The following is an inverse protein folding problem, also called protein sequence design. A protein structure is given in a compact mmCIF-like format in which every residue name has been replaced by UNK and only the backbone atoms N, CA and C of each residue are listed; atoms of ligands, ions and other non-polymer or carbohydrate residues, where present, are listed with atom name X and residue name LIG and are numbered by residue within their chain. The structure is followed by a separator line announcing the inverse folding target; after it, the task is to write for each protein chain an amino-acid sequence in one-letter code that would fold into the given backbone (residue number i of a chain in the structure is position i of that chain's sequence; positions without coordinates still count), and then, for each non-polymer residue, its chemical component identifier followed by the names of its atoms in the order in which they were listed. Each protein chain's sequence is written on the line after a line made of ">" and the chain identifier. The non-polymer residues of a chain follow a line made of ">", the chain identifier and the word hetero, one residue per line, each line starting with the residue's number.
data_IF_154502886156
#
_entry.id   IF_154502886156
#
_cell.length_a   1.000
_cell.length_b   1.000
_cell.length_c   1.000
_cell.angle_alpha   90.00
_cell.angle_beta   90.00
_cell.angle_gamma   90.00
#
_symmetry.space_group_name_H-M   'P 1'
#
loop_
_entity.id
_entity.type
_entity.pdbx_description
1 polymer ?
#
# COMPACT_ATOMS: atom_id res chain seq x y z
N UNK A 1 19.39 11.15 -14.54
CA UNK A 1 18.21 11.75 -13.49
C UNK A 1 18.38 13.20 -13.64
N UNK A 2 17.44 13.88 -13.81
CA UNK A 2 17.47 15.63 -13.99
C UNK A 2 18.19 16.49 -12.85
N UNK A 3 19.61 17.16 -13.41
CA UNK A 3 19.75 17.89 -12.26
C UNK A 3 19.11 19.33 -11.11
N UNK A 4 17.93 19.34 -11.55
CA UNK A 4 16.53 19.74 -10.52
C UNK A 4 15.88 18.57 -9.39
N UNK A 5 16.07 17.37 -10.40
CA UNK A 5 15.50 16.40 -8.99
C UNK A 5 16.95 15.96 -8.09
N UNK A 6 18.27 16.09 -8.52
CA UNK A 6 19.10 16.06 -7.72
C UNK A 6 19.70 17.41 -6.87
N UNK A 7 19.11 18.50 -7.39
CA UNK A 7 18.75 19.82 -6.19
C UNK A 7 17.89 19.33 -5.26
N UNK A 8 16.44 18.46 -5.76
CA UNK A 8 15.46 18.23 -4.63
C UNK A 8 16.54 17.12 -3.86
N UNK A 9 16.80 16.46 -4.03
CA UNK A 9 17.40 15.16 -3.31
C UNK A 9 18.94 15.50 -2.21
N UNK A 10 19.24 14.58 -1.72
CA UNK A 10 20.01 14.10 -0.95
C UNK A 10 21.03 13.63 -1.68
N UNK A 11 22.16 13.85 -2.28
CA UNK A 11 23.33 13.28 -2.88
C UNK A 11 23.80 12.41 -1.96
N UNK A 12 23.60 11.82 -1.23
CA UNK A 12 23.64 10.76 -0.30
C UNK A 12 22.83 9.39 0.01
N UNK A 13 23.03 8.66 0.90
CA UNK A 13 22.68 7.42 1.08
C UNK A 13 20.90 7.74 2.02
N UNK A 14 20.79 9.21 2.78
CA UNK A 14 20.04 9.41 3.42
C UNK A 14 18.69 9.45 2.59
N UNK A 15 17.39 8.67 3.34
CA UNK A 15 16.10 8.55 3.01
C UNK A 15 15.34 10.13 2.77
N UNK A 16 15.17 10.55 1.94
CA UNK A 16 14.10 11.73 1.81
C UNK A 16 12.32 11.14 1.86
N UNK A 17 12.31 10.54 1.04
CA UNK A 17 11.16 10.04 0.75
C UNK A 17 9.92 9.31 1.65
N UNK A 18 11.26 8.24 2.21
CA UNK A 18 10.46 7.44 3.68
C UNK A 18 10.69 5.70 3.34
N UNK A 19 10.34 5.94 2.23
CA UNK A 19 10.31 4.54 1.56
C UNK A 19 11.43 3.28 1.75
N UNK A 20 12.18 3.90 1.69
CA UNK A 20 13.53 2.74 1.85
C UNK A 20 13.68 2.74 3.47
N UNK A 21 13.19 3.53 4.34
CA UNK A 21 13.36 3.26 5.65
C UNK A 21 11.97 2.62 6.23
N UNK A 22 11.16 2.25 5.37
CA UNK A 22 10.08 1.66 6.11
C UNK A 22 10.28 0.36 5.41
N UNK A 23 10.63 0.18 4.12
CA UNK A 23 11.17 -1.26 3.77
C UNK A 23 12.34 -2.10 4.85
N UNK A 24 13.70 -1.28 5.20
CA UNK A 24 14.27 -1.76 5.65
C UNK A 24 14.20 -1.69 7.49
N UNK A 25 13.38 -1.20 8.46
CA UNK A 25 12.72 -1.36 9.33
C UNK A 25 11.37 -2.41 9.48
N UNK A 26 10.82 -3.12 8.20
CA UNK A 26 10.69 -3.85 8.06
C UNK A 26 11.16 -5.18 8.16
N UNK A 27 12.12 -5.07 7.39
CA UNK A 27 13.20 -6.11 7.65
C UNK A 27 14.00 -6.61 8.50
N UNK A 28 14.93 -5.58 9.38
CA UNK A 28 15.53 -5.68 10.41
C UNK A 28 15.28 -4.59 11.14
N UNK A 29 14.12 -3.97 11.53
CA UNK A 29 13.98 -3.05 12.36
C UNK A 29 13.87 -3.26 14.22
N UNK A 30 15.06 -2.62 14.87
CA UNK A 30 15.01 -3.12 16.05
C UNK A 30 13.49 -2.68 16.78
N UNK A 31 13.41 -3.54 18.29
CA UNK A 31 12.12 -3.16 18.64
C UNK A 31 12.14 -1.74 19.32
N UNK A 32 10.99 -1.14 19.01
CA UNK A 32 10.77 -0.04 19.67
C UNK A 32 9.10 0.08 20.12
N UNK A 33 8.66 0.14 21.36
CA UNK A 33 7.45 0.51 21.86
C UNK A 33 6.75 1.55 21.55
N UNK A 34 5.36 1.43 21.93
CA UNK A 34 4.48 2.33 21.76
C UNK A 34 4.47 3.33 20.54
N UNK A 35 4.84 2.76 19.54
CA UNK A 35 4.62 3.26 18.69
C UNK A 35 2.88 3.29 18.07
N UNK A 36 2.66 4.33 16.90
CA UNK A 36 1.82 4.45 16.04
C UNK A 36 1.39 5.26 15.19
N UNK A 37 0.78 5.22 13.44
CA UNK A 37 0.86 5.62 12.71
C UNK A 37 1.18 7.34 13.20
N UNK A 38 2.06 8.18 13.10
CA UNK A 38 2.36 9.18 12.89
C UNK A 38 1.98 10.20 14.52
N UNK A 39 2.08 9.62 15.24
CA UNK A 39 1.89 9.33 16.82
C UNK A 39 0.30 9.68 16.98
N UNK A 40 -0.65 9.47 16.22
CA UNK A 40 -1.84 9.46 16.00
C UNK A 40 -2.46 8.33 17.07
N UNK A 41 -2.19 7.27 17.59
CA UNK A 41 -2.75 6.38 18.13
C UNK A 41 -3.52 5.18 17.09
N UNK A 42 -3.38 5.31 16.12
CA UNK A 42 -3.33 4.50 14.81
C UNK A 42 -2.52 3.06 14.81
N UNK A 43 -2.63 1.84 14.90
CA UNK A 43 -1.70 1.03 15.38
C UNK A 43 -1.00 0.70 16.58
N UNK A 44 -1.68 1.20 17.45
CA UNK A 44 -0.23 1.39 18.87
C UNK A 44 -0.22 -0.04 19.21
N UNK A 45 1.06 -0.18 19.31
CA UNK A 45 2.46 -1.54 19.82
C UNK A 45 3.53 -1.38 19.75
N UNK A 46 4.23 -2.57 19.74
CA UNK A 46 5.74 -2.71 19.52
C UNK A 46 5.91 -2.98 17.75
N UNK A 47 6.71 -2.55 17.54
CA UNK A 47 7.37 -2.29 15.85
C UNK A 47 8.61 -3.25 16.44
N UNK A 48 8.91 -4.25 15.43
CA UNK A 48 10.12 -4.88 15.12
C UNK A 48 9.82 -5.28 13.37
N UNK A 49 11.14 -5.80 13.53
CA UNK A 49 11.56 -6.10 11.51
C UNK A 49 11.32 -8.05 11.90
N UNK A 50 10.96 -8.18 10.43
CA UNK A 50 11.36 -10.06 11.01
C UNK A 50 12.48 -10.80 10.80
N UNK A 51 13.39 -9.72 10.93
CA UNK A 51 14.96 -10.30 11.35
C UNK A 51 15.84 -9.13 11.88
N UNK A 52 15.33 -9.01 13.37
CA UNK A 52 16.01 -7.71 14.10
C UNK A 52 17.56 -7.93 14.12
N UNK A 53 18.04 -9.08 14.10
CA UNK A 53 19.67 -9.16 14.35
C UNK A 53 20.22 -9.28 12.92
N UNK A 54 19.39 -9.11 12.14
CA UNK A 54 20.75 -8.79 10.53
C UNK A 54 20.91 -7.22 10.43
N UNK A 55 21.82 -7.14 9.77
CA UNK A 55 22.78 -6.51 9.05
C UNK A 55 21.92 -5.58 7.59
N UNK A 56 22.28 -4.34 8.04
CA UNK A 56 21.44 -3.35 6.54
C UNK A 56 22.54 -2.87 5.86
N UNK A 57 22.79 -3.32 4.57
CA UNK A 57 23.41 -2.61 3.34
C UNK A 57 22.33 -1.74 2.44
N UNK A 58 22.38 -0.60 2.81
CA UNK A 58 21.44 0.10 1.88
C UNK A 58 22.40 0.93 0.51
N UNK A 59 21.42 0.55 -0.66
CA UNK A 59 22.35 0.89 -1.75
C UNK A 59 21.00 2.00 -2.23
N UNK A 60 20.92 3.33 -2.30
CA UNK A 60 20.10 4.25 -3.06
C UNK A 60 20.05 4.36 -4.11
N UNK A 61 18.72 4.21 -4.81
CA UNK A 61 18.81 3.89 -6.51
C UNK A 61 17.78 4.56 -6.66
N UNK A 62 16.33 5.33 -5.82
CA UNK A 62 15.51 5.92 -6.09
C UNK A 62 15.77 7.56 -5.72
N UNK A 63 14.65 8.17 -6.38
CA UNK A 63 14.78 9.70 -6.08
C UNK A 63 13.54 10.24 -5.89
N UNK A 64 13.31 11.36 -5.38
CA UNK A 64 12.58 12.08 -5.13
C UNK A 64 11.07 12.44 -5.75
N UNK A 65 11.57 11.99 -7.02
CA UNK A 65 10.43 12.05 -8.24
C UNK A 65 9.85 10.41 -8.52
N UNK A 66 10.17 9.82 -7.88
CA UNK A 66 9.89 8.56 -7.68
C UNK A 66 10.16 7.38 -9.09
N UNK A 67 11.60 8.18 -9.83
CA UNK A 67 12.33 7.20 -10.74
C UNK A 67 13.22 6.67 -9.98
N UNK A 68 13.65 5.61 -10.13
CA UNK A 68 14.63 4.59 -10.45
C UNK A 68 15.51 4.18 -11.54
N UNK A 69 16.13 5.13 -12.38
CA UNK A 69 17.06 4.47 -13.29
C UNK A 69 17.58 3.14 -13.30
N UNK A 70 17.64 2.56 -14.03
CA UNK A 70 17.76 1.13 -14.59
C UNK A 70 19.40 1.09 -14.33
N UNK A 71 20.34 1.50 -14.91
CA UNK A 71 22.07 1.70 -14.59
C UNK A 71 21.95 1.95 -13.19
N UNK A 72 21.22 2.81 -12.19
CA UNK A 72 21.77 2.68 -10.89
C UNK A 72 21.08 1.92 -10.53
N UNK A 73 20.20 1.32 -10.65
CA UNK A 73 19.81 -0.23 -10.09
C UNK A 73 20.44 -1.68 -10.51
N UNK A 74 20.98 -1.66 -11.85
CA UNK A 74 22.35 -2.52 -12.08
C UNK A 74 23.61 -2.06 -11.24
N UNK A 75 24.13 -0.64 -11.07
CA UNK A 75 25.25 -0.30 -10.11
C UNK A 75 25.19 -1.05 -9.21
N UNK A 76 23.96 -0.45 -8.35
CA UNK A 76 23.58 -1.18 -6.82
C UNK A 76 24.02 -2.51 -6.73
N UNK A 77 23.73 -3.38 -7.72
CA UNK A 77 23.20 -4.84 -7.91
C UNK A 77 24.45 -5.42 -7.85
N UNK A 78 25.48 -4.96 -9.01
CA UNK A 78 27.14 -5.52 -8.92
C UNK A 78 27.87 -4.84 -7.19
N UNK A 79 27.12 -3.55 -6.80
CA UNK A 79 28.29 -3.24 -5.52
C UNK A 79 27.98 -4.43 -4.59
N UNK A 80 26.30 -4.52 -4.83
CA UNK A 80 25.99 -5.68 -3.32
C UNK A 80 26.63 -6.98 -3.76
N UNK A 81 26.51 -7.44 -4.48
CA UNK A 81 27.43 -8.80 -4.83
C UNK A 81 28.55 -8.75 -4.47
N UNK A 82 29.80 -7.83 -4.51
CA UNK A 82 30.70 -7.67 -4.88
C UNK A 82 31.08 -7.42 -2.82
N UNK A 83 30.41 -6.83 -2.40
CA UNK A 83 30.04 -6.71 -0.88
C UNK A 83 29.88 -7.85 0.06
N UNK A 84 29.11 -9.07 -0.89
CA UNK A 84 28.72 -10.23 -0.31
C UNK A 84 27.42 -10.40 0.60
N UNK A 85 26.24 -9.39 0.01
CA UNK A 85 25.13 -9.63 0.77
C UNK A 85 24.51 -10.94 0.32
N UNK A 86 23.71 -11.60 1.68
CA UNK A 86 23.23 -12.79 1.12
C UNK A 86 21.80 -12.52 0.89
N UNK A 87 21.09 -11.25 1.02
CA UNK A 87 20.05 -11.36 0.24
C UNK A 87 19.61 -9.75 -0.34
N UNK A 88 18.80 -10.02 -1.11
CA UNK A 88 18.55 -8.63 -1.97
C UNK A 88 16.82 -8.36 -1.71
N UNK A 89 16.70 -7.25 -1.59
CA UNK A 89 15.40 -7.18 -1.10
C UNK A 89 14.85 -5.55 -1.83
N UNK A 90 14.30 -5.83 -3.25
CA UNK A 90 14.05 -5.12 -4.24
C UNK A 90 12.41 -4.71 -4.25
N UNK A 91 12.32 -3.93 -3.53
CA UNK A 91 10.66 -2.43 -3.60
C UNK A 91 10.59 -2.04 -4.55
N UNK A 92 10.91 -2.18 -5.69
CA UNK A 92 11.36 -1.54 -6.92
C UNK A 92 10.61 -2.52 -8.15
N UNK A 93 10.35 -1.88 -9.32
CA UNK A 93 10.07 -2.55 -10.44
C UNK A 93 9.45 -1.20 -11.69
N UNK A 94 9.71 -1.46 -13.20
CA UNK A 94 9.55 -1.11 -13.62
C UNK A 94 8.00 -1.41 -14.73
N UNK A 95 7.78 -1.62 -16.20
CA UNK A 95 6.55 -1.94 -16.82
C UNK A 95 6.61 -3.45 -16.16
N UNK A 96 5.24 -4.28 -16.76
CA UNK A 96 4.93 -5.38 -17.37
C UNK A 96 6.26 -5.60 -18.58
N UNK A 97 6.86 -6.70 -18.61
CA UNK A 97 7.88 -7.15 -19.38
C UNK A 97 9.06 -6.31 -19.55
N UNK A 98 9.22 -5.33 -18.53
CA UNK A 98 11.05 -4.88 -18.48
C UNK A 98 11.42 -5.43 -17.37
N UNK A 99 11.93 -6.96 -17.50
CA UNK A 99 12.44 -7.62 -16.07
C UNK A 99 13.88 -6.96 -16.17
N UNK A 100 14.31 -7.29 -15.29
CA UNK A 100 15.52 -6.87 -14.82
C UNK A 100 16.59 -8.53 -14.59
N UNK A 101 16.93 -8.71 -15.71
CA UNK A 101 17.84 -10.14 -15.86
C UNK A 101 19.23 -10.24 -15.32
N UNK A 102 19.68 -9.28 -15.06
CA UNK A 102 21.30 -8.92 -14.24
C UNK A 102 21.33 -9.60 -13.06
N UNK A 103 19.74 -9.31 -12.58
CA UNK A 103 20.03 -10.53 -10.85
C UNK A 103 20.07 -11.71 -11.54
N UNK A 104 20.12 -12.41 -12.14
CA UNK A 104 20.89 -13.81 -12.54
C UNK A 104 22.38 -13.71 -11.96
N UNK A 105 22.73 -12.71 -12.14
CA UNK A 105 24.54 -12.55 -11.15
C UNK A 105 24.42 -12.55 -10.35
N UNK A 106 23.57 -12.05 -9.66
CA UNK A 106 23.20 -12.31 -7.78
C UNK A 106 23.32 -13.78 -8.00
N UNK A 107 21.88 -14.21 -8.71
CA UNK A 107 21.52 -15.58 -7.97
C UNK A 107 22.40 -16.86 -7.96
N UNK A 108 23.29 -16.49 -8.81
CA UNK A 108 25.03 -17.46 -9.84
C UNK A 108 25.60 -17.43 -8.59
N UNK A 109 25.80 -16.07 -7.55
CA UNK A 109 26.73 -15.59 -6.01
C UNK A 109 26.26 -16.98 -5.19
N UNK A 110 25.22 -17.11 -5.30
CA UNK A 110 24.39 -17.65 -3.81
C UNK A 110 23.60 -16.83 -3.34
N UNK A 111 22.93 -15.36 -3.94
CA UNK A 111 22.82 -14.81 -3.56
C UNK A 111 20.83 -14.84 -3.42
N UNK A 112 20.26 -14.73 -2.91
CA UNK A 112 18.84 -14.90 -3.04
C UNK A 112 18.19 -13.08 -3.24
N UNK A 113 17.36 -13.18 -4.26
CA UNK A 113 16.63 -11.98 -5.02
C UNK A 113 15.50 -11.69 -4.28
N UNK A 114 14.45 -11.20 -3.66
CA UNK A 114 13.34 -10.82 -3.59
C UNK A 114 13.00 -9.35 -3.98
N UNK A 115 11.50 -9.66 -5.21
CA UNK A 115 10.99 -8.29 -5.55
C UNK A 115 9.73 -8.11 -5.00
N UNK A 116 8.83 -6.62 -4.98
CA UNK A 116 7.71 -6.19 -5.13
C UNK A 116 7.23 -7.12 -6.46
N UNK A 117 5.95 -7.83 -6.35
CA UNK A 117 5.67 -8.13 -7.49
C UNK A 117 4.58 -6.78 -8.58
N UNK A 118 4.78 -5.78 -8.03
CA UNK A 118 3.88 -4.35 -9.02
C UNK A 118 2.46 -4.25 -7.90
N UNK A 119 1.49 -3.12 -8.32
CA UNK A 119 0.22 -2.47 -7.46
C UNK A 119 -0.30 -2.09 -8.79
N UNK A 120 -0.16 -2.62 -9.94
CA UNK A 120 -1.59 -2.10 -10.66
C UNK A 120 -2.45 -3.34 -11.07
N UNK A 121 -2.64 -4.00 -10.05
CA UNK A 121 -3.75 -4.73 -9.99
C UNK A 121 -5.09 -4.02 -9.95
N UNK A 122 -6.37 -5.07 -10.07
CA UNK A 122 -6.93 -6.31 -9.93
C UNK A 122 -6.65 -7.26 -11.80
N UNK A 123 -5.94 -6.08 -12.88
CA UNK A 123 -6.47 -6.93 -13.90
C UNK A 123 -5.51 -7.50 -14.26
N UNK A 124 -5.54 -8.84 -14.83
CA UNK A 124 -4.44 -9.80 -15.37
C UNK A 124 -3.41 -9.12 -16.14
N UNK A 125 -2.26 -10.00 -15.85
CA UNK A 125 -1.02 -9.81 -16.68
C UNK A 125 -0.07 -8.55 -16.28
N UNK A 126 -0.35 -7.85 -14.98
CA UNK A 126 0.40 -6.64 -14.29
C UNK A 126 1.85 -6.73 -13.83
N UNK A 127 1.63 -8.48 -13.48
CA UNK A 127 2.95 -8.56 -12.27
C UNK A 127 4.20 -7.91 -13.01
N UNK A 128 5.08 -7.86 -12.52
CA UNK A 128 6.88 -7.56 -12.61
C UNK A 128 7.37 -8.43 -11.95
N UNK A 129 8.68 -7.84 -11.97
CA UNK A 129 10.00 -8.52 -11.89
C UNK A 129 9.38 -10.21 -11.68
N UNK A 130 8.78 -10.65 -13.09
CA UNK A 130 8.75 -11.86 -12.92
C UNK A 130 9.90 -13.24 -13.49
N UNK A 131 10.62 -12.78 -13.35
CA UNK A 131 11.72 -13.72 -13.71
C UNK A 131 12.07 -14.84 -12.92
N UNK A 132 12.15 -16.08 -13.72
CA UNK A 132 11.92 -17.68 -12.59
C UNK A 132 13.37 -17.61 -11.86
N UNK A 133 14.48 -17.34 -11.21
CA UNK A 133 15.46 -17.27 -10.36
C UNK A 133 15.11 -16.48 -9.06
N UNK A 134 14.02 -15.67 -9.32
CA UNK A 134 14.29 -14.63 -7.81
C UNK A 134 12.67 -14.80 -7.54
N UNK A 135 12.29 -14.45 -6.39
CA UNK A 135 11.27 -14.59 -5.53
C UNK A 135 10.64 -13.26 -5.36
N UNK A 136 8.93 -13.09 -6.81
CA UNK A 136 8.06 -12.35 -6.50
C UNK A 136 6.63 -12.44 -5.87
N UNK A 137 6.83 -10.99 -4.83
CA UNK A 137 5.68 -10.79 -3.77
C UNK A 137 4.73 -10.23 -4.03
N UNK A 138 3.19 -10.99 -3.72
CA UNK A 138 2.08 -10.23 -3.88
C UNK A 138 1.64 -10.23 -2.44
N UNK A 139 0.76 -8.59 -2.58
CA UNK A 139 0.29 -8.14 -1.20
C UNK A 139 -0.41 -8.84 -0.63
N UNK A 140 -0.59 -8.24 0.78
CA UNK A 140 -2.73 -9.34 1.59
C UNK A 140 -2.33 -8.36 2.76
N UNK A 141 -3.73 -8.55 2.53
CA UNK A 141 -4.51 -8.13 4.03
C UNK A 141 -3.59 -8.59 5.41
N UNK A 142 -3.69 -8.68 6.58
CA UNK A 142 -3.85 -8.91 7.81
C UNK A 142 -4.83 -8.64 8.25
N UNK A 143 -5.18 -9.22 9.41
CA UNK A 143 -6.20 -8.96 10.85
C UNK A 143 -6.31 -7.91 11.16
N UNK A 144 -5.86 -6.59 10.64
CA UNK A 144 -6.07 -5.95 11.21
C UNK A 144 -6.69 -4.68 10.28
N UNK A 145 -7.59 -3.48 10.85
CA UNK A 145 -8.23 -2.62 10.05
C UNK A 145 -8.32 -1.53 10.55
N UNK A 146 -9.14 -0.31 9.75
CA UNK A 146 -8.66 1.01 10.64
C UNK A 146 -10.31 1.35 9.76
N UNK A 147 -11.48 0.70 10.63
CA UNK A 147 -13.01 1.33 10.71
C UNK A 147 -13.15 2.84 10.70
N UNK A 148 -14.10 3.50 10.22
CA UNK A 148 -14.08 5.01 10.83
C UNK A 148 -15.85 4.91 10.48
N UNK A 149 -16.42 5.06 11.46
CA UNK A 149 -17.83 5.52 11.47
C UNK A 149 -18.40 6.67 10.89
N UNK A 150 -19.14 6.07 9.60
CA UNK A 150 -20.20 7.55 8.93
C UNK A 150 -21.53 7.60 10.03
N UNK A 151 -21.45 8.38 10.12
CA UNK A 151 -23.38 8.45 10.76
C UNK A 151 -24.39 9.27 10.03
N UNK A 152 -25.13 9.04 9.39
CA UNK A 152 -26.30 9.97 8.47
C UNK A 152 -27.15 10.55 9.55
N UNK A 153 -27.37 11.48 9.00
CA UNK A 153 -28.73 12.41 9.80
C UNK A 153 -30.06 11.22 10.50
N UNK A 154 -30.51 10.23 9.60
CA UNK A 154 -30.98 9.80 10.17
C UNK A 154 -30.90 8.23 11.16
N UNK A 155 -29.75 8.73 11.87
CA UNK A 155 -29.04 7.88 12.72
C UNK A 155 -28.48 6.82 12.40
N UNK A 156 -28.65 6.36 10.69
CA UNK A 156 -27.66 4.93 10.43
C UNK A 156 -26.13 5.24 10.09
N UNK A 157 -26.02 4.00 10.73
CA UNK A 157 -24.38 4.13 11.25
C UNK A 157 -23.60 3.36 10.20
N UNK A 158 -22.78 3.48 9.23
CA UNK A 158 -22.20 3.44 8.27
C UNK A 158 -20.67 2.76 8.76
N UNK A 159 -20.24 1.80 8.06
CA UNK A 159 -18.78 1.72 8.84
C UNK A 159 -17.88 1.48 7.04
N UNK A 160 -17.09 2.99 7.25
CA UNK A 160 -15.75 2.78 5.75
C UNK A 160 -14.54 2.70 6.88
N UNK A 161 -13.50 2.74 5.83
CA UNK A 161 -12.38 2.50 6.15
C UNK A 161 -11.32 3.91 6.06
N UNK A 162 -10.39 4.39 7.31
CA UNK A 162 -9.80 5.56 7.37
C UNK A 162 -8.49 5.91 7.47
N UNK A 163 -7.82 6.58 8.14
CA UNK A 163 -6.66 7.08 8.66
C UNK A 163 -6.36 8.55 9.74
N UNK A 164 -7.60 8.38 9.21
CA UNK A 164 -8.35 9.94 10.42
C UNK A 164 -8.28 9.84 11.53
N UNK A 165 -7.38 10.15 12.25
CA UNK A 165 -7.34 10.52 14.04
C UNK A 165 -7.83 11.65 14.80
N UNK A 166 -7.21 12.70 13.63
CA UNK A 166 -7.24 13.85 14.82
C UNK A 166 -8.59 14.53 15.37
N UNK A 167 -8.74 14.69 16.16
CA UNK A 167 -10.09 15.37 17.02
C UNK A 167 -10.02 16.76 16.24
N UNK A 168 -9.16 17.52 16.28
CA UNK A 168 -8.92 18.60 16.12
C UNK A 168 -9.75 19.42 14.74
N UNK A 169 -9.15 18.59 13.94
CA UNK A 169 -9.89 18.99 12.73
C UNK A 169 -11.49 17.99 12.07
N UNK A 170 -11.67 17.24 13.28
CA UNK A 170 -13.18 16.91 13.31
C UNK A 170 -13.92 17.64 14.53
N UNK A 171 -14.61 18.65 13.85
CA UNK A 171 -15.82 19.05 14.97
C UNK A 171 -16.59 17.57 15.04
N UNK A 172 -16.66 16.76 15.99
CA UNK A 172 -17.72 16.00 16.24
C UNK A 172 -19.02 15.97 15.99
N UNK A 173 -19.91 16.87 15.39
CA UNK A 173 -20.93 17.48 14.60
C UNK A 173 -21.07 16.90 13.27
N UNK A 174 -22.87 17.70 12.76
CA UNK A 174 -23.06 16.77 10.98
C UNK A 174 -22.45 17.92 10.66
N UNK A 175 -22.27 17.74 9.50
CA UNK A 175 -21.94 18.45 8.37
C UNK A 175 -22.67 18.68 6.77
N UNK A 176 -23.49 19.13 6.97
CA UNK A 176 -24.18 19.21 5.49
C UNK A 176 -23.54 18.46 3.94
N UNK A 177 -24.27 17.42 3.41
CA UNK A 177 -23.73 16.29 2.76
C UNK A 177 -23.84 16.76 1.40
N UNK A 178 -22.94 16.76 0.80
CA UNK A 178 -23.67 16.59 -1.18
C UNK A 178 -22.76 15.62 -1.85
N UNK A 179 -23.76 14.89 -2.58
CA UNK A 179 -23.02 14.15 -3.55
C UNK A 179 -22.68 14.39 -4.96
N UNK A 180 -21.64 14.35 -5.32
CA UNK A 180 -20.67 15.21 -6.48
C UNK A 180 -20.24 13.97 -7.27
N UNK A 181 -20.80 12.66 -7.50
CA UNK A 181 -20.77 11.68 -8.70
C UNK A 181 -19.24 11.07 -8.25
N UNK A 182 -18.43 11.81 -9.78
CA UNK A 182 -16.75 11.01 -10.11
C UNK A 182 -16.21 12.64 -9.26
N UNK A 183 -16.60 12.88 -8.89
CA UNK A 183 -15.67 14.66 -8.17
C UNK A 183 -14.46 14.87 -9.21
N UNK A 184 -15.18 15.22 -10.36
CA UNK A 184 -14.30 15.81 -11.59
C UNK A 184 -14.45 17.14 -12.11
N UNK A 185 -13.88 17.97 -12.13
CA UNK A 185 -13.93 19.36 -11.93
C UNK A 185 -15.32 19.92 -12.53
N UNK A 186 -15.96 19.28 -13.67
CA UNK A 186 -17.32 19.55 -13.52
C UNK A 186 -18.20 19.94 -12.85
N UNK A 187 -18.57 18.16 -12.06
CA UNK A 187 -19.69 17.70 -11.11
C UNK A 187 -19.21 18.47 -9.53
N UNK A 188 -17.93 18.84 -9.44
CA UNK A 188 -17.95 19.48 -7.88
C UNK A 188 -17.87 21.37 -8.62
N UNK A 189 -18.03 21.85 -9.46
CA UNK A 189 -18.28 23.14 -10.04
C UNK A 189 -19.46 23.45 -10.16
N UNK A 190 -20.66 22.15 -10.42
CA UNK A 190 -21.73 22.60 -10.24
C UNK A 190 -22.66 22.27 -9.08
N UNK A 191 -21.98 21.80 -8.05
CA UNK A 191 -21.93 21.11 -6.65
C UNK A 191 -21.82 22.32 -5.89
N UNK A 192 -22.22 22.90 -5.08
CA UNK A 192 -22.45 23.76 -4.34
C UNK A 192 -21.55 23.15 -3.08
N UNK A 193 -19.85 22.86 -2.95
CA UNK A 193 -19.68 21.77 -1.89
C UNK A 193 -18.47 22.62 -0.75
N UNK A 194 -18.55 23.63 -1.35
CA UNK A 194 -17.59 24.16 -0.14
C UNK A 194 -17.59 24.08 1.48
N UNK A 195 -17.58 23.94 2.25
CA UNK A 195 -17.72 24.07 3.67
C UNK A 195 -18.21 22.57 4.03
N UNK A 196 -18.67 21.69 2.92
CA UNK A 196 -19.59 20.05 3.17
C UNK A 196 -18.94 19.16 3.40
N UNK A 197 -19.18 17.90 3.58
CA UNK A 197 -18.29 16.81 3.40
C UNK A 197 -19.08 16.30 1.83
N UNK A 198 -18.35 16.16 1.26
CA UNK A 198 -18.82 15.32 -0.17
C UNK A 198 -18.72 13.77 -0.87
N UNK A 199 -19.64 13.29 -0.50
CA UNK A 199 -19.63 11.95 -1.30
C UNK A 199 -19.32 11.96 -2.97
N UNK A 200 -18.12 11.02 -3.28
CA UNK A 200 -17.90 10.97 -4.66
C UNK A 200 -18.40 9.19 -5.14
N UNK A 201 -19.20 8.74 -5.52
CA UNK A 201 -19.85 7.91 -5.74
C UNK A 201 -20.47 7.54 -7.33
N UNK A 202 -19.58 7.09 -7.97
CA UNK A 202 -19.93 6.99 -9.90
C UNK A 202 -19.47 5.69 -9.99
N UNK A 203 -20.17 4.53 -9.85
CA UNK A 203 -19.67 2.83 -10.05
C UNK A 203 -19.56 2.68 -11.70
N UNK A 204 -20.22 3.32 -12.05
CA UNK A 204 -20.20 3.38 -13.42
C UNK A 204 -18.88 3.84 -14.15
N UNK A 205 -18.36 4.86 -13.62
CA UNK A 205 -16.95 4.90 -13.95
C UNK A 205 -15.53 4.52 -13.65
N UNK A 206 -16.00 3.53 -12.76
CA UNK A 206 -14.68 3.20 -12.00
C UNK A 206 -13.94 1.91 -12.81
N UNK A 207 -14.27 1.85 -13.52
CA UNK A 207 -13.63 0.80 -14.87
C UNK A 207 -12.90 1.72 -15.54
N UNK A 208 -12.91 2.68 -16.03
CA UNK A 208 -12.00 4.11 -16.79
C UNK A 208 -10.68 4.12 -16.20
N UNK A 209 -10.57 4.12 -14.64
CA UNK A 209 -9.65 4.97 -13.61
C UNK A 209 -9.40 3.90 -12.44
N UNK A 210 -7.58 3.65 -12.24
CA UNK A 210 -7.59 3.11 -11.45
C UNK A 210 -8.05 3.93 -10.48
N UNK A 211 -8.83 2.75 -8.87
CA UNK A 211 -9.22 3.52 -8.02
C UNK A 211 -7.81 4.48 -7.08
N UNK A 212 -6.71 3.90 -7.04
CA UNK A 212 -5.61 5.09 -6.50
C UNK A 212 -5.55 6.11 -7.55
N UNK A 213 -5.82 6.27 -8.32
CA UNK A 213 -5.39 7.97 -9.45
C UNK A 213 -6.73 8.40 -8.93
N UNK A 214 -7.88 7.64 -9.65
CA UNK A 214 -9.14 8.44 -9.29
C UNK A 214 -9.44 9.27 -7.58
N UNK A 215 -8.73 8.22 -6.45
CA UNK A 215 -9.06 8.67 -5.03
C UNK A 215 -7.87 10.32 -5.34
N UNK A 216 -7.14 10.11 -5.95
CA UNK A 216 -5.55 10.88 -5.70
C UNK A 216 -6.31 12.40 -6.31
N UNK A 217 -6.79 12.30 -7.64
CA UNK A 217 -7.43 13.67 -8.38
C UNK A 217 -8.84 13.72 -7.46
N UNK A 218 -9.35 13.27 -6.78
CA UNK A 218 -10.84 13.43 -6.16
C UNK A 218 -10.64 14.26 -4.33
N UNK A 219 -9.66 13.51 -3.94
CA UNK A 219 -8.66 14.30 -3.06
C UNK A 219 -8.55 15.50 -3.21
N UNK A 220 -7.32 16.16 -4.30
CA UNK A 220 -6.98 16.93 -4.42
C UNK A 220 -7.82 18.26 -5.29
N UNK A 221 -8.67 17.78 -6.38
CA UNK A 221 -10.11 18.78 -6.29
C UNK A 221 -11.20 19.07 -5.34
N UNK A 222 -11.15 18.23 -4.36
CA UNK A 222 -12.33 18.52 -3.48
C UNK A 222 -11.59 19.57 -2.35
N UNK A 223 -10.28 19.72 -2.34
CA UNK A 223 -9.38 20.38 -1.51
C UNK A 223 -9.50 21.69 -1.92
N UNK A 224 -8.91 21.76 -3.32
CA UNK A 224 -9.38 22.96 -3.87
C UNK A 224 -10.35 23.76 -4.04
N UNK A 225 -11.82 22.80 -3.75
CA UNK A 225 -13.02 23.39 -4.19
C UNK A 225 -13.19 23.81 -2.77
N UNK A 226 -12.54 23.40 -1.70
CA UNK A 226 -12.99 24.08 -0.47
C UNK A 226 -14.06 22.86 0.37
N UNK A 227 -14.08 21.77 0.22
CA UNK A 227 -15.10 20.65 1.25
C UNK A 227 -13.85 20.64 2.17
N UNK A 228 -14.85 19.97 3.00
CA UNK A 228 -14.83 20.04 4.53
C UNK A 228 -14.47 18.17 4.93
N UNK A 229 -14.82 17.28 3.80
CA UNK A 229 -14.75 16.11 4.10
C UNK A 229 -14.93 15.27 2.54
N UNK A 230 -14.41 13.90 2.61
CA UNK A 230 -14.54 13.52 1.70
C UNK A 230 -15.03 12.07 1.91
N UNK A 231 -15.92 11.44 1.47
CA UNK A 231 -16.79 10.00 1.69
C UNK A 231 -16.29 9.21 -0.06
N UNK A 232 -15.00 8.75 -0.56
CA UNK A 232 -15.27 7.99 -1.73
C UNK A 232 -15.47 6.59 -1.48
N UNK A 233 -16.46 6.30 -2.81
CA UNK A 233 -16.32 4.66 -3.25
C UNK A 233 -15.55 4.67 -3.96
N UNK A 234 -15.22 2.78 -4.04
CA UNK A 234 -14.81 1.75 -4.54
C UNK A 234 -14.85 0.96 -4.35
N UNK A 235 -14.41 -0.08 -4.97
CA UNK A 235 -14.57 -1.47 -5.70
C UNK A 235 -14.12 -2.29 -4.40
N UNK A 236 -12.82 -1.91 -3.71
CA UNK A 236 -11.73 -2.47 -2.92
C UNK A 236 -11.58 -0.94 -1.36
N UNK A 237 -11.24 -1.79 -0.77
CA UNK A 237 -11.18 -0.80 0.64
C UNK A 237 -10.08 -1.04 1.20
N UNK A 238 -8.88 -1.86 0.53
CA UNK A 238 -7.57 -2.34 1.50
C UNK A 238 -6.35 -1.70 0.76
N UNK A 239 -7.20 -0.14 0.60
CA UNK A 239 -5.78 0.82 0.33
C UNK A 239 -5.59 1.99 1.02
N UNK A 240 -5.79 2.15 2.43
CA UNK A 240 -6.38 3.32 2.92
C UNK A 240 -4.89 4.58 3.31
N UNK A 241 -3.49 3.59 2.78
CA UNK A 241 -2.81 4.82 2.46
C UNK A 241 -2.85 5.66 1.75
N UNK A 242 -3.79 5.73 0.48
CA UNK A 242 -3.93 6.90 -0.15
C UNK A 242 -4.83 8.00 0.25
N UNK A 243 -5.83 7.84 1.25
CA UNK A 243 -6.36 8.98 2.18
C UNK A 243 -5.66 9.38 3.37
N UNK A 244 -4.13 8.78 3.28
CA UNK A 244 -3.21 9.92 4.37
C UNK A 244 -3.00 11.48 3.77
N UNK A 245 -3.42 11.56 2.43
CA UNK A 245 -3.02 12.83 1.69
C UNK A 245 -4.12 13.99 2.40
N UNK A 246 -4.94 12.83 2.90
CA UNK A 246 -6.38 13.90 3.69
C UNK A 246 -5.58 14.34 4.86
N UNK A 247 -4.78 13.66 6.03
CA UNK A 247 -4.35 13.68 6.90
C UNK A 247 -4.09 14.79 7.81
N UNK A 248 -4.56 15.34 8.81
CA UNK A 248 -4.76 16.79 9.62
C UNK A 248 -5.35 18.05 8.55
N UNK A 249 -5.86 17.57 7.50
CA UNK A 249 -6.35 18.68 6.22
C UNK A 249 -7.68 18.42 6.46
N UNK A 250 -8.63 17.29 5.91
CA UNK A 250 -9.98 16.91 6.15
C UNK A 250 -10.47 15.39 6.31
N UNK A 251 -11.14 15.19 6.91
CA UNK A 251 -11.36 13.44 6.80
C UNK A 251 -11.79 12.96 5.66
N UNK A 252 -11.21 12.21 5.17
CA UNK A 252 -11.15 11.48 4.30
C UNK A 252 -11.80 9.54 4.36
N UNK A 253 -12.98 9.21 3.69
CA UNK A 253 -13.45 7.84 4.15
C UNK A 253 -13.64 7.19 2.70
N UNK A 254 -12.84 5.88 2.86
CA UNK A 254 -13.22 5.05 1.94
C UNK A 254 -14.48 4.26 2.07
N UNK A 255 -15.27 3.66 1.10
CA UNK A 255 -16.61 2.91 1.24
C UNK A 255 -16.52 2.17 -0.06
N UNK A 256 -17.06 1.16 0.17
CA UNK A 256 -17.17 0.29 -1.07
C UNK A 256 -18.51 0.56 -1.79
N UNK A 257 -19.25 0.49 -2.62
CA UNK A 257 -20.13 0.97 -3.51
C UNK A 257 -21.54 0.24 -2.59
N UNK A 258 -21.77 -0.52 -2.16
CA UNK A 258 -22.90 -0.61 -1.35
C UNK A 258 -23.21 0.29 0.02
N UNK A 259 -22.57 0.47 0.81
CA UNK A 259 -22.50 1.49 1.68
C UNK A 259 -22.64 2.78 1.11
N UNK A 260 -21.70 3.28 -0.61
CA UNK A 260 -22.17 4.30 -0.80
C UNK A 260 -23.55 4.47 -1.43
N UNK A 261 -24.29 3.38 -1.61
CA UNK A 261 -25.41 3.76 -2.37
C UNK A 261 -26.45 3.88 -1.25
N UNK A 262 -26.19 3.14 -0.34
CA UNK A 262 -26.70 3.37 1.16
C UNK A 262 -27.41 5.24 1.20
N UNK A 263 -25.65 5.53 1.22
CA UNK A 263 -25.46 7.15 1.40
C UNK A 263 -25.78 7.83 0.75
N UNK A 264 -25.89 7.56 -0.95
CA UNK A 264 -26.81 8.45 -2.15
C UNK A 264 -27.83 8.36 -2.00
N UNK A 265 -28.88 7.06 -1.53
CA UNK A 265 -30.29 7.25 -1.63
C UNK A 265 -30.81 7.55 -0.19
N UNK A 266 -30.33 7.61 0.90
CA UNK A 266 -30.35 8.79 2.16
C UNK A 266 -30.41 10.61 1.16
N UNK A 267 -29.05 10.48 0.68
CA UNK A 267 -28.96 12.03 0.38
C UNK A 267 -30.21 12.67 -0.67
N UNK A 268 -30.49 11.56 -1.92
CA UNK A 268 -31.94 11.28 -2.93
C UNK A 268 -33.43 11.99 -1.87
N UNK A 269 -33.84 11.29 -1.07
CA UNK A 269 -34.92 11.01 -0.33
C UNK A 269 -34.64 12.80 0.78
N UNK A 270 -33.40 13.18 1.35
CA UNK A 270 -33.52 14.23 2.29
C UNK A 270 -33.64 15.63 1.81
N UNK A 271 -34.03 16.53 2.39
CA UNK A 271 -34.21 17.71 1.58
C UNK A 271 -32.72 18.43 2.24
N UNK A 272 -32.19 18.05 3.42
CA UNK A 272 -30.82 18.63 4.42
C UNK A 272 -30.37 17.76 4.85
N UNK A 273 -29.28 16.92 3.95
CA UNK A 273 -28.63 15.92 4.29
C UNK A 273 -27.75 16.09 5.00
N UNK A 274 -26.93 15.10 6.07
CA UNK A 274 -25.84 16.02 7.29
C UNK A 274 -25.43 14.12 7.35
N UNK A 275 -23.70 14.32 7.66
CA UNK A 275 -23.06 13.07 7.95
C UNK A 275 -22.20 13.81 8.76
N UNK A 276 -21.74 12.95 9.90
CA UNK A 276 -20.75 13.35 10.83
C UNK A 276 -19.99 11.99 10.70
N UNK A 277 -18.58 12.17 10.67
CA UNK A 277 -17.69 11.20 9.98
C UNK A 277 -16.68 11.56 11.72
N UNK A 278 -16.89 9.89 12.23
CA UNK A 278 -16.25 10.03 13.41
C UNK A 278 -14.43 9.25 13.64
N UNK A 279 -13.76 10.10 14.61
CA UNK A 279 -12.22 9.37 14.45
C UNK A 279 -12.26 8.00 14.18
N UNK A 280 -11.15 7.75 13.19
CA UNK A 280 -10.70 6.36 12.77
C UNK A 280 -10.28 5.62 14.18
N UNK A 281 -10.65 4.16 14.27
CA UNK A 281 -9.94 3.34 15.17
C UNK A 281 -9.33 2.55 14.70
N UNK A 282 -8.66 1.37 15.24
CA UNK A 282 -8.36 0.50 15.50
C UNK A 282 -8.81 -0.48 15.46
N UNK A 283 -8.92 -1.98 14.65
CA UNK A 283 -9.96 -3.36 15.25
C UNK A 283 -8.58 -4.15 14.28
N UNK A 284 -8.79 -5.40 15.30
CA UNK A 284 -7.76 -6.59 15.35
C UNK A 284 -8.70 -7.84 15.68
N UNK A 285 -8.28 -9.00 14.94
CA UNK A 285 -9.07 -10.35 15.37
C UNK A 285 -9.69 -10.57 13.90
N UNK A 286 -10.70 -11.71 14.41
CA UNK A 286 -11.57 -12.44 13.37
C UNK A 286 -12.30 -12.08 13.12
N UNK A 287 -12.90 -10.47 13.50
CA UNK A 287 -13.75 -10.04 12.51
C UNK A 287 -12.97 -9.22 11.04
N UNK A 288 -11.96 -9.20 11.07
CA UNK A 288 -11.67 -8.79 10.16
C UNK A 288 -11.40 -10.00 8.82
N UNK A 289 -11.60 -9.77 7.87
CA UNK A 289 -11.75 -10.69 7.00
C UNK A 289 -10.21 -10.77 5.90
N UNK A 290 -9.36 -11.57 6.86
CA UNK A 290 -8.08 -12.26 5.95
C UNK A 290 -7.39 -12.98 6.10
N UNK A 291 -6.18 -13.82 5.50
CA UNK A 291 -5.58 -12.64 4.31
C UNK A 291 -6.09 -12.75 3.29
N UNK A 292 -6.51 -11.43 2.71
CA UNK A 292 -7.00 -11.62 1.18
C UNK A 292 -6.26 -10.71 0.43
N UNK A 293 -6.28 -11.44 -0.81
CA UNK A 293 -4.76 -10.33 -2.16
C UNK A 293 -5.58 -9.01 -1.95
N UNK A 294 -4.75 -8.16 -2.11
CA UNK A 294 -4.71 -6.51 -2.07
C UNK A 294 -5.12 -6.09 -2.95
N UNK A 295 -6.29 -5.41 -3.66
CA UNK A 295 -6.77 -5.21 -5.20
C UNK A 295 -6.29 -4.45 -6.09
N UNK A 296 -5.56 -4.15 -5.65
CA UNK A 296 -3.89 -3.45 -6.15
C UNK A 296 -2.60 -4.51 -6.43
N UNK A 297 -2.81 -5.53 -5.70
CA UNK A 297 -1.87 -5.81 -6.06
C UNK A 297 -1.63 -7.18 -7.08
N UNK A 298 -0.45 -6.43 -7.91
CA UNK A 298 -0.17 -6.63 -9.44
C UNK A 298 -0.49 -8.58 -9.66
N UNK A 299 -1.43 -8.84 -10.74
CA UNK A 299 -1.85 -10.19 -11.23
C UNK A 299 -1.07 -10.63 -12.43
N UNK A 300 -0.86 -12.05 -12.33
CA UNK A 300 -0.09 -12.96 -13.43
C UNK A 300 -0.80 -13.16 -14.35
N UNK A 301 -0.98 -13.74 -15.44
CA UNK A 301 0.47 -14.34 -15.88
C UNK A 301 1.53 -13.35 -16.46
N UNK A 302 2.71 -13.61 -16.29
CA UNK A 302 3.90 -12.97 -16.68
C UNK A 302 3.58 -12.85 -18.31
N UNK A 303 4.09 -11.53 -18.52
CA UNK A 303 4.16 -11.19 -20.23
C UNK A 303 5.30 -11.83 -20.82
N UNK A 304 6.54 -12.04 -20.08
CA UNK A 304 7.88 -12.42 -20.35
C UNK A 304 8.05 -14.09 -20.67
N UNK A 305 7.31 -14.36 -18.92
CA UNK A 305 7.56 -16.30 -18.46
C UNK A 305 6.03 -16.80 -18.64
N UNK A 306 5.09 -16.77 -19.36
CA UNK A 306 3.83 -17.18 -19.24
C UNK A 306 3.38 -18.37 -18.92
N UNK A 307 4.59 -19.30 -18.86
CA UNK A 307 4.32 -20.84 -18.20
C UNK A 307 5.10 -21.34 -16.61
N UNK A 308 5.41 -19.66 -16.51
CA UNK A 308 5.79 -19.85 -14.77
C UNK A 308 5.24 -18.99 -14.09
N UNK A 309 4.43 -19.63 -13.29
CA UNK A 309 3.30 -19.04 -12.35
C UNK A 309 3.96 -17.93 -11.59
N UNK A 310 3.21 -16.78 -11.68
CA UNK A 310 3.58 -15.14 -11.01
C UNK A 310 2.53 -14.90 -10.48
N UNK A 311 2.53 -14.18 -9.21
CA UNK A 311 3.56 -13.88 -8.19
C UNK A 311 3.97 -15.62 -7.68
N UNK A 312 4.89 -15.32 -6.81
CA UNK A 312 5.19 -16.82 -6.16
C UNK A 312 4.68 -17.04 -5.17
N UNK A 313 4.72 -15.93 -4.23
CA UNK A 313 4.10 -15.67 -2.47
C UNK A 313 3.38 -14.72 -2.56
N UNK A 314 2.46 -14.39 -1.56
CA UNK A 314 1.96 -13.60 -0.99
C UNK A 314 1.72 -13.38 0.47
N UNK A 315 2.66 -12.22 1.28
CA UNK A 315 3.12 -11.62 2.16
C UNK A 315 1.78 -10.59 2.74
N UNK A 316 2.25 -9.71 4.51
CA UNK A 316 1.58 -9.22 4.14
C UNK A 316 2.07 -7.68 4.07
N UNK A 317 0.97 -7.00 3.18
CA UNK A 317 1.53 -5.60 2.53
C UNK A 317 0.31 -4.82 2.59
N UNK A 318 -0.79 -4.40 3.21
CA UNK A 318 -1.71 -3.75 3.33
C UNK A 318 -1.47 -3.14 4.92
N UNK A 319 -1.48 -2.09 4.44
CA UNK A 319 -1.34 -1.08 5.73
C UNK A 319 -0.11 -1.55 7.01
N UNK A 320 0.80 -1.73 6.95
CA UNK A 320 2.01 -1.98 7.32
C UNK A 320 2.55 -1.07 8.09
N UNK A 321 2.91 -0.83 9.58
CA UNK A 321 3.10 0.15 10.02
C UNK A 321 5.13 -0.30 10.18
N UNK A 322 5.45 0.60 9.83
CA UNK A 322 6.96 1.00 9.99
C UNK A 322 7.19 2.27 9.90
N UNK A 323 8.90 2.05 10.31
CA UNK A 323 9.60 3.91 10.55
C UNK A 323 9.84 4.15 9.30
N UNK A 324 9.76 5.78 9.30
CA UNK A 324 9.76 6.71 7.78
C UNK A 324 10.13 7.97 8.95
N UNK A 325 11.41 8.75 8.62
CA UNK A 325 11.57 10.29 8.69
C UNK A 325 11.23 10.49 10.67
N UNK A 326 11.92 9.45 11.80
CA UNK A 326 11.44 9.97 12.80
C UNK A 326 10.28 9.56 13.41
N UNK A 327 9.25 9.21 12.69
CA UNK A 327 7.98 8.33 12.91
C UNK A 327 7.54 6.68 12.64
N UNK A 328 6.67 7.06 12.65
CA UNK A 328 5.97 5.71 12.10
C UNK A 328 4.73 6.18 11.06
N UNK A 329 4.72 5.22 9.86
CA UNK A 329 3.48 5.35 9.10
C UNK A 329 3.06 4.14 8.46
N UNK A 330 1.94 3.61 8.34
CA UNK A 330 0.76 2.69 7.93
C UNK A 330 1.32 2.85 5.78
N UNK A 331 1.71 2.29 5.58
CA UNK A 331 2.21 2.04 4.09
C UNK A 331 1.21 0.62 3.54
N UNK A 332 1.21 0.77 2.46
CA UNK A 332 0.28 -0.43 1.46
C UNK A 332 1.40 0.04 0.14
N UNK A 333 1.41 -1.52 -0.38
CA UNK A 333 2.19 -2.15 -1.17
C UNK A 333 2.58 -3.53 -1.41
N UNK A 334 3.17 -4.08 -2.14
CA UNK A 334 3.95 -5.09 -2.80
C UNK A 334 5.44 -4.52 -2.57
N UNK A 335 5.26 -3.83 -2.04
CA UNK A 335 6.74 -2.79 -1.38
C UNK A 335 7.04 -2.81 -0.07
N UNK A 336 5.72 -3.51 0.01
CA UNK A 336 5.84 -3.97 2.37
C UNK A 336 5.60 -4.99 2.47
N UNK A 337 5.02 -6.06 1.30
CA UNK A 337 5.01 -7.58 1.55
C UNK A 337 6.60 -7.73 1.41
N UNK A 338 7.29 -7.43 0.12
CA UNK A 338 8.81 -7.35 0.00
C UNK A 338 9.60 -8.03 0.95
N UNK A 339 9.75 -6.74 2.03
CA UNK A 339 10.55 -6.97 3.08
C UNK A 339 10.22 -7.85 3.81
N UNK A 340 8.94 -8.20 4.23
CA UNK A 340 8.26 -9.66 5.31
C UNK A 340 9.07 -11.09 4.75
N UNK A 341 9.03 -10.76 3.24
CA UNK A 341 9.22 -12.52 2.56
C UNK A 341 11.03 -12.23 2.80
N UNK A 342 11.64 -11.15 2.34
CA UNK A 342 13.17 -10.93 2.75
C UNK A 342 13.76 -11.44 4.14
N UNK A 343 12.88 -10.81 4.94
CA UNK A 343 13.28 -11.36 6.44
C UNK A 343 13.28 -12.76 6.68
N UNK A 344 12.45 -13.58 6.06
CA UNK A 344 12.02 -14.84 6.22
C UNK A 344 13.50 -15.62 5.44
N UNK A 345 13.45 -14.98 4.28
CA UNK A 345 15.10 -15.68 3.58
C UNK A 345 16.14 -15.21 4.18
N UNK A 346 16.39 -14.11 4.64
CA UNK A 346 17.56 -13.93 5.59
C UNK A 346 17.47 -15.07 7.09
N UNK A 347 16.72 -15.42 7.35
CA UNK A 347 16.20 -16.13 8.71
C UNK A 347 16.82 -17.54 8.32
N UNK A 348 15.91 -17.94 7.16
CA UNK A 348 16.31 -19.25 6.45
C UNK A 348 18.00 -19.44 6.17
N UNK A 349 18.92 -18.13 5.57
CA UNK A 349 20.43 -18.36 5.24
C UNK A 349 20.77 -18.35 6.03
N UNK A 350 20.62 -17.58 7.62
CA UNK A 350 21.35 -17.96 8.77
C UNK A 350 21.04 -19.09 9.09
N UNK A 351 19.98 -19.91 9.38
CA UNK A 351 19.91 -21.17 10.14
C UNK A 351 20.58 -22.62 8.80
N UNK A 352 20.34 -22.23 7.50
CA UNK A 352 21.00 -22.74 6.67
C UNK A 352 21.95 -22.16 5.83
N UNK A 353 23.44 -22.00 5.89
CA UNK A 353 23.82 -21.18 5.19
C UNK A 353 24.30 -21.79 3.63
N UNK A 354 24.00 -23.24 3.56
CA UNK A 354 24.82 -23.88 2.40
C UNK A 354 23.65 -23.79 1.36
N UNK A 355 22.32 -23.20 1.55
CA UNK A 355 21.08 -23.53 0.66
C UNK A 355 21.45 -22.34 -0.27
N UNK A 356 20.85 -22.97 -1.19
CA UNK A 356 20.83 -21.79 -2.65
C UNK A 356 20.03 -21.24 -2.48
N UNK A 357 19.78 -20.03 -3.30
CA UNK A 357 18.37 -19.32 -3.59
C UNK A 357 17.25 -19.86 -3.82
N UNK A 358 17.32 -21.10 -4.65
CA UNK A 358 16.43 -22.21 -4.96
C UNK A 358 15.71 -22.72 -4.28
N UNK A 359 16.82 -23.47 -3.03
CA UNK A 359 16.05 -24.27 -1.99
C UNK A 359 15.38 -23.30 -0.96
N UNK A 360 16.25 -21.97 -0.70
CA UNK A 360 15.30 -21.23 0.14
C UNK A 360 14.02 -20.48 -0.82
N UNK A 361 13.93 -20.18 -1.70
CA UNK A 361 12.52 -20.13 -2.21
C UNK A 361 11.60 -21.37 -2.26
N UNK A 362 11.94 -22.74 -2.64
CA UNK A 362 11.28 -23.89 -2.41
C UNK A 362 10.81 -24.15 -0.98
N UNK A 363 11.52 -23.55 -0.46
CA UNK A 363 10.96 -23.84 1.55
C UNK A 363 9.76 -23.26 1.67
N UNK A 364 10.36 -21.90 1.12
CA UNK A 364 9.40 -20.79 1.40
C UNK A 364 8.05 -21.12 0.78
N UNK A 365 7.86 -21.37 -0.81
CA UNK A 365 6.20 -21.63 -1.44
C UNK A 365 6.08 -22.41 -1.21
N UNK A 366 6.87 -23.98 -0.94
CA UNK A 366 6.05 -25.53 -0.50
C UNK A 366 5.39 -25.29 1.25
N UNK A 367 6.09 -24.44 1.81
CA UNK A 367 5.24 -24.28 2.89
C UNK A 367 4.44 -23.21 3.38
N UNK A 368 4.05 -22.48 2.35
CA UNK A 368 2.53 -21.00 2.26
C UNK A 368 1.66 -22.14 2.48
N UNK A 369 0.78 -21.04 3.39
CA UNK A 369 -0.71 -21.30 3.71
C UNK A 369 -1.43 -21.01 2.51
N UNK A 370 -2.14 -22.20 2.11
CA UNK A 370 -2.88 -21.76 1.41
C UNK A 370 -4.68 -21.66 1.95
N UNK A 371 -4.52 -21.06 2.84
CA UNK A 371 -5.97 -20.95 3.36
C UNK A 371 -6.45 -19.34 3.65
N UNK A 372 -6.55 -19.08 2.53
CA UNK A 372 -6.86 -17.24 2.32
C UNK A 372 -8.31 -17.81 2.55
N UNK A 373 -9.56 -16.88 3.30
CA UNK A 373 -10.97 -16.45 3.03
C UNK A 373 -11.47 -16.23 1.90
N UNK A 374 -12.23 -17.77 1.53
CA UNK A 374 -12.58 -18.19 0.44
C UNK A 374 -13.63 -16.97 -0.66
N UNK A 375 -13.51 -15.98 -0.29
CA UNK A 375 -14.84 -14.84 -1.05
C UNK A 375 -14.40 -13.69 -1.77
N UNK A 376 -13.60 -14.07 -2.37
CA UNK A 376 -12.75 -13.60 -3.61
C UNK A 376 -12.26 -14.54 -4.60
N UNK A 377 -13.44 -14.84 -5.69
CA UNK A 377 -12.93 -16.05 -6.77
C UNK A 377 -11.46 -15.40 -7.36
N UNK A 378 -10.74 -17.23 -6.74
CA UNK A 378 -9.58 -17.12 -7.84
C UNK A 378 -10.11 -18.14 -8.56
N UNK A 379 -10.39 -17.39 -9.54
CA UNK A 379 -10.39 -18.61 -11.10
C UNK A 379 -9.16 -19.12 -10.85
N UNK A 380 -8.95 -20.78 -10.88
CA UNK A 380 -7.83 -21.30 -11.24
C UNK A 380 -7.82 -21.51 -12.81
#
# INVERSE_FOLDING_TARGET
>A
ISADVLKMDYNSPRDLTGHGTHVASTIAGSQVWNVSHRGGGLGVGMARGGAPRSRLAIYKVCWVDGSCPEAAILAAIDDAIKDGVDVLSLSLGGSPGEEIFETLHAVLQGISVVFAGGNEGPVPQTVLNAVPWVMTVAASTIDRSFPTQVTLGNNEKLVGQSLHYNASVISNDFKALVHARSCDMETLASSNVTGKIVLCYAPEEAFLISPRVALRNAINRTLEAGAKGLIFAQYAINNVNNVAACNNIMPCVLVDFEIAHRIASYWDITRSPVVKVSPTMSAVGNEVLSPRVASFSSRGPSLAFSTILKPDIAAPGVNILAAVRGTYVLLSGTSMACPHVSAVTALLKSVHPGWSPAMIKSAIITTARHNMHKTDFIIT
#
